data_IF_693753454783
#
_entry.id   IF_693753454783
#
_cell.length_a   1.000
_cell.length_b   1.000
_cell.length_c   1.000
_cell.angle_alpha   90.00
_cell.angle_beta   90.00
_cell.angle_gamma   90.00
#
_symmetry.space_group_name_H-M   'P 1'
#
loop_
_entity.id
_entity.type
_entity.pdbx_description
1 polymer ?
#
# COMPACT_ATOMS: atom_id res chain seq x y z
N UNK A 1 0.14 -16.34 -14.04
CA UNK A 1 -0.43 -15.21 -13.45
C UNK A 1 0.24 -14.77 -12.42
N UNK A 2 0.29 -14.93 -10.94
CA UNK A 2 1.18 -14.35 -10.52
C UNK A 2 2.65 -14.97 -10.60
N UNK A 3 3.33 -15.72 -11.54
CA UNK A 3 4.41 -16.01 -11.93
C UNK A 3 4.95 -15.46 -12.87
N UNK A 4 3.99 -14.77 -13.57
CA UNK A 4 4.41 -13.28 -14.67
C UNK A 4 4.54 -12.38 -14.07
N UNK A 5 3.86 -12.00 -13.10
CA UNK A 5 4.13 -10.59 -11.82
C UNK A 5 5.48 -10.76 -11.69
N UNK A 6 6.26 -11.73 -10.98
CA UNK A 6 7.40 -12.44 -10.39
C UNK A 6 8.16 -11.71 -11.72
N UNK A 7 7.80 -12.83 -12.40
CA UNK A 7 9.11 -12.40 -14.09
C UNK A 7 8.79 -11.30 -13.92
N UNK A 8 7.96 -10.13 -14.32
CA UNK A 8 8.13 -8.59 -14.36
C UNK A 8 8.74 -7.86 -13.08
N UNK A 9 8.25 -8.17 -11.68
CA UNK A 9 9.25 -7.59 -10.66
C UNK A 9 10.98 -7.89 -11.05
N UNK A 10 11.59 -9.28 -11.03
CA UNK A 10 12.21 -9.68 -11.38
C UNK A 10 13.05 -8.80 -12.74
N UNK A 11 12.70 -8.72 -13.49
CA UNK A 11 13.30 -7.86 -14.70
C UNK A 11 13.27 -6.32 -15.06
N UNK A 12 12.12 -6.13 -14.04
CA UNK A 12 12.18 -4.61 -13.79
C UNK A 12 13.71 -3.56 -12.71
N UNK A 13 14.16 -2.76 -13.79
CA UNK A 13 15.19 -2.08 -13.28
C UNK A 13 14.89 -1.51 -11.33
N UNK A 14 15.71 -1.11 -10.89
CA UNK A 14 15.93 -0.62 -9.94
C UNK A 14 14.95 0.69 -9.60
N UNK A 15 14.94 1.72 -10.61
CA UNK A 15 14.34 2.56 -10.33
C UNK A 15 12.64 2.50 -10.67
N UNK A 16 12.77 1.23 -11.39
CA UNK A 16 10.75 1.08 -11.46
C UNK A 16 10.01 -0.10 -10.76
N UNK A 17 11.47 -0.62 -9.54
CA UNK A 17 11.10 -1.42 -8.93
C UNK A 17 10.72 -0.39 -7.58
N UNK A 18 11.26 0.53 -7.58
CA UNK A 18 10.88 1.29 -6.44
C UNK A 18 9.50 2.34 -6.60
N UNK A 19 9.54 2.65 -7.71
CA UNK A 19 8.19 3.15 -8.72
C UNK A 19 7.15 2.45 -8.00
N UNK A 20 7.12 1.14 -8.25
CA UNK A 20 6.39 -0.22 -8.08
C UNK A 20 5.83 -0.35 -6.33
N UNK A 21 6.67 -0.16 -5.65
CA UNK A 21 6.71 -0.33 -4.13
C UNK A 21 6.30 1.20 -3.70
N UNK A 22 6.26 2.36 -4.25
CA UNK A 22 5.70 3.68 -3.91
C UNK A 22 4.51 3.64 -4.01
N UNK A 23 4.08 2.59 -4.90
CA UNK A 23 2.58 3.36 -5.80
C UNK A 23 1.38 2.16 -4.67
N UNK A 24 2.17 1.49 -4.58
CA UNK A 24 1.80 0.14 -3.29
C UNK A 24 1.58 0.38 -1.55
N UNK A 25 3.02 1.28 -1.58
CA UNK A 25 2.30 2.07 0.15
C UNK A 25 1.38 3.14 -0.07
N UNK A 26 1.58 4.06 -1.36
CA UNK A 26 0.30 5.16 -1.83
C UNK A 26 -1.19 4.34 -2.07
N UNK A 27 -1.37 3.15 -1.88
CA UNK A 27 -2.38 2.30 -1.96
C UNK A 27 -2.88 2.03 -0.41
N UNK A 28 -1.50 1.84 0.50
CA UNK A 28 -1.45 1.61 1.46
C UNK A 28 -1.71 2.34 2.70
N UNK A 29 -1.22 3.54 2.70
CA UNK A 29 -1.57 4.79 3.37
C UNK A 29 -1.71 5.83 2.74
N UNK A 30 -3.06 6.98 3.32
CA UNK A 30 -2.74 8.31 2.69
C UNK A 30 -2.11 9.03 2.40
N UNK A 31 -0.72 9.09 2.99
CA UNK A 31 0.11 9.83 2.58
C UNK A 31 1.73 9.73 2.98
N UNK A 32 2.31 8.91 1.67
CA UNK A 32 3.67 7.98 1.50
C UNK A 32 4.45 9.82 1.15
N UNK A 33 5.66 10.00 2.24
CA UNK A 33 6.62 11.09 1.94
C UNK A 33 7.82 10.10 1.26
N UNK A 34 8.27 10.84 -0.06
CA UNK A 34 9.39 10.01 -1.00
C UNK A 34 10.69 10.82 -0.45
N UNK A 35 11.21 10.63 0.95
CA UNK A 35 12.54 11.11 0.55
C UNK A 35 13.84 10.67 -0.36
N UNK A 36 13.66 9.41 -0.91
CA UNK A 36 14.92 8.95 -1.36
C UNK A 36 14.69 9.36 -3.26
N UNK A 37 13.96 10.48 -3.56
CA UNK A 37 13.55 10.64 -4.86
C UNK A 37 13.88 12.25 -5.49
N UNK A 38 14.39 12.55 -6.04
CA UNK A 38 14.47 13.57 -6.97
C UNK A 38 12.52 14.46 -7.42
N UNK A 39 12.36 15.20 -6.90
CA UNK A 39 10.90 15.27 -7.24
C UNK A 39 10.63 15.79 -8.91
N UNK A 40 9.91 15.47 -9.16
CA UNK A 40 9.86 15.49 -11.18
C UNK A 40 10.59 14.68 -11.54
N UNK A 41 11.37 13.94 -11.23
CA UNK A 41 11.82 12.73 -12.38
C UNK A 41 11.88 11.39 -11.64
N UNK A 42 11.72 9.91 -12.01
CA UNK A 42 12.14 8.86 -11.94
C UNK A 42 13.58 8.71 -11.51
N UNK A 43 14.29 9.36 -10.86
CA UNK A 43 15.33 9.15 -10.80
C UNK A 43 15.60 9.12 -8.84
N UNK A 44 16.15 7.92 -8.58
CA UNK A 44 16.39 8.07 -7.03
C UNK A 44 17.79 9.12 -6.63
N UNK A 45 17.85 9.44 -5.35
CA UNK A 45 18.81 10.38 -4.58
C UNK A 45 19.07 9.04 -3.66
N UNK A 46 19.90 9.42 -3.02
CA UNK A 46 20.44 9.15 -1.65
C UNK A 46 19.75 9.86 -0.44
N UNK A 47 18.76 8.85 0.11
CA UNK A 47 17.84 9.13 1.36
C UNK A 47 17.61 7.96 1.85
N UNK A 48 17.67 8.50 3.26
CA UNK A 48 16.92 7.25 4.07
C UNK A 48 16.14 7.79 5.30
N UNK A 49 15.00 7.63 5.82
CA UNK A 49 14.57 6.32 4.32
C UNK A 49 14.08 6.48 3.35
N UNK A 50 14.25 5.88 2.78
CA UNK A 50 13.61 5.91 0.94
C UNK A 50 12.46 6.61 1.06
N UNK A 51 11.53 6.33 2.02
CA UNK A 51 9.82 6.54 2.13
C UNK A 51 9.55 6.74 3.69
N UNK A 52 9.16 7.92 3.95
CA UNK A 52 8.22 7.82 5.63
C UNK A 52 6.81 8.25 5.32
N UNK A 53 6.29 7.35 6.29
CA UNK A 53 4.66 7.66 6.59
C UNK A 53 4.59 8.48 7.97
N UNK A 54 4.11 9.41 8.09
CA UNK A 54 3.52 9.72 9.46
C UNK A 54 2.27 9.40 10.14
N UNK A 55 2.02 8.81 11.27
CA UNK A 55 1.13 8.27 12.01
C UNK A 55 1.05 9.11 13.13
N UNK A 56 0.46 10.06 13.19
CA UNK A 56 0.50 11.17 14.26
C UNK A 56 1.85 11.44 15.03
N UNK A 57 2.24 11.00 15.96
CA UNK A 57 3.76 11.73 16.37
C UNK A 57 4.63 10.36 16.26
N UNK A 58 4.39 9.66 15.39
CA UNK A 58 4.90 8.57 15.42
C UNK A 58 5.22 8.22 13.94
N UNK A 59 6.08 7.98 13.50
CA UNK A 59 6.82 7.22 12.10
C UNK A 59 6.90 5.79 11.99
N UNK A 60 6.30 5.44 10.26
CA UNK A 60 6.75 4.67 9.97
C UNK A 60 7.74 4.63 8.82
N UNK A 61 9.13 4.01 8.62
CA UNK A 61 9.51 4.32 7.55
C UNK A 61 9.73 2.72 6.55
N UNK A 62 10.13 3.18 5.19
CA UNK A 62 10.11 2.10 4.28
C UNK A 62 11.48 2.46 3.85
N UNK A 63 12.30 1.29 3.33
CA UNK A 63 13.64 1.42 2.90
C UNK A 63 13.18 0.00 1.43
N UNK A 64 13.45 0.29 0.01
CA UNK A 64 13.19 -0.67 -0.95
C UNK A 64 14.79 -1.03 -1.24
N UNK A 65 14.95 -1.99 -1.29
CA UNK A 65 16.20 -3.40 -1.79
C UNK A 65 16.54 -3.95 -2.85
N UNK A 66 17.02 -3.69 -4.17
CA UNK A 66 17.09 -4.33 -5.08
C UNK A 66 18.94 -4.87 -4.85
N UNK A 67 18.86 -6.13 -4.91
CA UNK A 67 20.66 -6.52 -4.51
C UNK A 67 20.26 -8.04 -5.14
N UNK A 68 21.27 -8.78 -5.31
CA UNK A 68 21.54 -9.83 -5.45
C UNK A 68 21.45 -10.49 -4.03
N UNK A 69 20.89 -12.43 -4.33
CA UNK A 69 20.79 -12.64 -3.07
C UNK A 69 21.78 -13.20 -1.80
N UNK A 70 23.00 -13.38 -1.92
CA UNK A 70 23.64 -13.23 -1.20
C UNK A 70 24.44 -12.17 -0.52
N UNK A 71 24.14 -10.69 -0.74
CA UNK A 71 24.45 -9.57 -0.08
C UNK A 71 23.18 -9.14 0.47
N UNK A 72 21.55 -9.93 0.31
CA UNK A 72 20.31 -8.87 1.19
C UNK A 72 20.59 -9.09 2.19
N UNK A 73 21.10 -10.24 2.98
CA UNK A 73 20.72 -10.04 4.69
C UNK A 73 21.21 -8.81 5.24
N UNK A 74 22.89 -8.98 4.78
CA UNK A 74 24.21 -7.72 5.86
C UNK A 74 23.39 -6.59 5.00
N UNK A 75 23.27 -6.01 3.55
CA UNK A 75 21.73 -4.93 2.90
C UNK A 75 20.77 -4.11 3.82
N UNK A 76 19.62 -5.20 4.33
CA UNK A 76 18.74 -5.65 5.18
C UNK A 76 18.71 -5.09 6.42
N UNK A 77 20.17 -5.42 7.34
CA UNK A 77 20.39 -5.23 8.58
C UNK A 77 20.61 -3.95 8.42
N UNK A 78 21.36 -3.69 7.51
CA UNK A 78 22.36 -1.96 7.25
C UNK A 78 20.66 -1.41 7.09
N UNK A 79 19.91 -1.40 6.73
CA UNK A 79 19.20 -0.58 6.50
C UNK A 79 18.05 -0.49 7.74
N UNK A 80 17.85 -1.43 8.13
CA UNK A 80 17.16 -1.29 9.70
C UNK A 80 18.10 -0.46 10.45
N UNK A 81 19.33 -0.68 10.64
CA UNK A 81 20.29 0.27 11.41
C UNK A 81 20.22 1.24 11.12
N UNK A 82 20.22 1.51 9.69
CA UNK A 82 20.18 3.58 8.81
C UNK A 82 18.87 4.17 9.69
N UNK A 83 17.62 3.05 9.66
CA UNK A 83 16.66 3.49 10.31
C UNK A 83 16.27 4.06 11.51
N UNK A 84 17.13 3.42 12.17
CA UNK A 84 17.44 3.91 13.75
C UNK A 84 18.53 5.04 14.03
N UNK A 85 19.10 5.27 13.42
CA UNK A 85 20.28 6.16 13.42
C UNK A 85 20.18 7.61 12.68
N UNK A 86 18.63 7.57 12.34
CA UNK A 86 18.46 9.32 11.69
C UNK A 86 18.80 10.62 13.16
N UNK A 87 18.97 11.32 13.01
CA UNK A 87 19.52 12.82 13.36
C UNK A 87 17.80 13.90 13.91
N UNK A 88 17.03 13.29 12.70
CA UNK A 88 16.15 14.32 12.77
C UNK A 88 14.91 13.98 13.31
N UNK A 89 15.14 12.37 13.78
CA UNK A 89 13.88 11.74 14.22
C UNK A 89 13.99 10.63 14.98
N UNK A 90 13.51 10.77 16.70
CA UNK A 90 14.24 9.52 17.72
C UNK A 90 13.84 8.25 17.67
N UNK A 91 14.20 7.91 17.24
CA UNK A 91 14.19 6.39 17.26
C UNK A 91 12.90 5.16 17.88
N UNK A 92 12.33 5.59 19.76
CA UNK A 92 11.26 5.46 19.86
C UNK A 92 9.89 5.96 18.72
N UNK A 93 9.93 7.12 17.94
CA UNK A 93 9.04 7.57 17.54
C UNK A 93 8.46 6.72 16.26
N UNK A 94 9.68 5.58 15.97
CA UNK A 94 9.60 4.46 15.20
C UNK A 94 9.05 3.65 14.85
N UNK A 95 7.62 3.53 15.14
CA UNK A 95 6.87 2.17 15.09
C UNK A 95 6.74 0.96 14.56
N UNK A 96 7.52 1.54 12.87
CA UNK A 96 7.34 0.20 12.20
C UNK A 96 8.17 0.49 11.19
N UNK A 97 9.19 -0.42 10.66
CA UNK A 97 10.32 -0.56 9.40
C UNK A 97 9.29 -1.69 8.72
N UNK A 98 9.06 -1.04 7.12
CA UNK A 98 8.88 -1.62 6.28
C UNK A 98 10.02 -2.09 4.98
N UNK A 99 10.68 -3.56 5.26
CA UNK A 99 11.38 -3.71 4.20
C UNK A 99 11.01 -4.39 2.72
N UNK A 100 11.19 -3.81 1.60
CA UNK A 100 10.65 -4.68 0.46
C UNK A 100 11.65 -4.43 -0.57
N UNK A 101 11.71 -6.04 -0.81
CA UNK A 101 13.12 -6.40 -1.69
C UNK A 101 12.67 -7.88 -3.03
N UNK A 102 13.48 -7.56 -3.93
CA UNK A 102 13.64 -8.31 -5.07
C UNK A 102 13.87 -9.90 -4.89
N UNK A 103 13.77 -10.28 -3.53
CA UNK A 103 14.02 -11.66 -3.44
C UNK A 103 13.40 -12.16 -2.48
N UNK A 104 13.04 -13.42 -2.55
CA UNK A 104 12.41 -14.11 -1.66
C UNK A 104 13.04 -14.20 -0.39
N UNK A 105 12.07 -14.03 0.89
CA UNK A 105 12.21 -14.23 1.93
C UNK A 105 11.63 -15.34 2.63
N UNK A 106 13.13 -15.80 3.43
CA UNK A 106 12.49 -17.59 3.91
C UNK A 106 12.41 -16.86 5.37
N UNK A 107 11.57 -18.23 6.41
CA UNK A 107 11.37 -18.31 7.54
C UNK A 107 12.82 -17.69 8.12
N UNK A 108 13.95 -18.54 7.87
CA UNK A 108 15.02 -17.89 8.23
C UNK A 108 15.91 -16.87 8.72
N UNK A 109 15.91 -16.03 7.47
CA UNK A 109 15.67 -14.78 7.26
C UNK A 109 14.73 -13.41 7.84
N UNK A 110 13.62 -13.81 7.95
CA UNK A 110 12.48 -12.85 8.54
C UNK A 110 13.09 -13.41 10.35
N UNK A 111 13.51 -14.89 10.59
CA UNK A 111 13.93 -14.67 12.36
C UNK A 111 15.20 -13.62 12.61
N UNK A 112 15.99 -14.10 11.52
CA UNK A 112 17.36 -13.03 11.92
C UNK A 112 17.12 -11.51 11.58
N UNK A 113 16.43 -10.82 10.90
CA UNK A 113 16.21 -9.74 11.14
C UNK A 113 15.14 -9.75 11.93
N UNK A 114 14.44 -10.02 12.30
CA UNK A 114 13.59 -9.63 13.73
C UNK A 114 14.28 -9.84 14.89
N UNK A 115 15.19 -10.54 14.80
CA UNK A 115 15.96 -10.49 16.18
C UNK A 115 17.34 -9.50 16.18
N UNK A 116 17.88 -9.06 14.90
CA UNK A 116 18.31 -7.92 14.82
C UNK A 116 17.62 -6.63 15.02
N UNK A 117 16.63 -6.73 14.36
CA UNK A 117 15.85 -5.26 15.04
C UNK A 117 15.66 -4.94 16.38
N UNK A 118 14.86 -6.24 17.19
CA UNK A 118 14.79 -6.07 18.82
C UNK A 118 15.78 -6.04 19.27
N UNK A 119 17.58 -6.54 18.73
CA UNK A 119 18.29 -6.11 20.02
C UNK A 119 18.30 -4.86 19.87
N UNK A 120 18.11 -4.06 18.56
CA UNK A 120 18.03 -2.54 18.64
C UNK A 120 16.82 -1.98 18.88
N UNK A 121 15.39 -2.14 18.81
CA UNK A 121 14.15 -1.44 19.56
C UNK A 121 13.17 -2.62 18.92
N UNK A 122 12.93 -3.39 20.63
CA UNK A 122 12.05 -4.89 20.88
C UNK A 122 10.71 -3.60 20.37
N UNK A 123 9.97 -2.72 20.96
CA UNK A 123 8.84 -2.19 20.32
C UNK A 123 8.36 -1.83 19.01
N UNK A 124 9.28 -1.53 18.12
CA UNK A 124 9.40 -1.25 16.55
C UNK A 124 9.11 -2.90 16.12
N UNK A 125 7.77 -2.30 14.91
CA UNK A 125 7.29 -3.71 14.26
C UNK A 125 7.79 -3.67 13.06
N UNK A 126 8.67 -4.86 12.59
CA UNK A 126 9.30 -5.18 11.50
C UNK A 126 8.42 -5.90 10.60
N UNK A 127 7.96 -5.53 9.08
CA UNK A 127 7.27 -5.62 8.07
C UNK A 127 8.41 -6.57 6.71
N UNK A 128 8.62 -7.07 6.02
CA UNK A 128 9.43 -7.85 5.25
C UNK A 128 8.52 -8.53 3.66
N UNK A 129 8.62 -7.99 2.89
CA UNK A 129 7.91 -8.11 1.88
C UNK A 129 9.02 -8.72 0.80
N UNK A 130 9.27 -9.79 0.47
CA UNK A 130 9.65 -10.57 -0.46
C UNK A 130 8.97 -10.02 -1.72
N UNK A 131 9.66 -11.09 -2.83
CA UNK A 131 8.94 -10.78 -4.67
C UNK A 131 7.92 -11.46 -4.12
N UNK A 132 8.12 -12.81 -3.97
CA UNK A 132 7.11 -13.88 -3.90
C UNK A 132 5.49 -13.04 -3.09
N UNK A 133 5.73 -12.95 -1.87
CA UNK A 133 4.85 -11.98 -1.34
C UNK A 133 4.45 -10.80 -2.40
N UNK A 134 5.04 -10.18 -2.25
CA UNK A 134 4.50 -8.89 -3.07
C UNK A 134 4.22 -9.18 -4.58
N UNK A 135 4.46 -9.94 -5.09
CA UNK A 135 3.49 -10.90 -6.49
C UNK A 135 2.31 -10.93 -6.06
N UNK A 136 2.01 -11.80 -4.99
CA UNK A 136 0.56 -12.40 -4.62
C UNK A 136 0.10 -11.05 -3.89
N UNK A 137 0.48 -10.02 -3.10
CA UNK A 137 -0.35 -8.96 -2.74
C UNK A 137 -0.55 -8.35 -4.04
N UNK A 138 0.18 -8.15 -4.83
CA UNK A 138 0.10 -7.21 -6.29
C UNK A 138 -1.42 -7.97 -7.31
N UNK A 139 -1.04 -9.20 -7.02
CA UNK A 139 -2.64 -10.03 -7.69
C UNK A 139 -3.81 -10.14 -6.87
N UNK A 140 -3.76 -10.07 -5.46
CA UNK A 140 -4.88 -10.46 -4.63
C UNK A 140 -5.32 -8.69 -4.48
N UNK A 141 -4.64 -8.07 -4.36
CA UNK A 141 -4.81 -6.83 -3.65
C UNK A 141 -4.91 -5.41 -4.57
N UNK A 142 -3.61 -5.69 -5.20
CA UNK A 142 -3.41 -4.08 -6.24
C UNK A 142 -3.53 -4.75 -7.44
N UNK A 143 -4.05 -5.29 -8.40
CA UNK A 143 -4.48 -5.68 -9.70
C UNK A 143 -3.79 -4.95 -10.68
N UNK A 144 -3.96 -3.61 -10.30
CA UNK A 144 -3.59 -2.31 -11.14
C UNK A 144 -2.10 -1.71 -11.45
N UNK A 145 -1.33 -2.31 -10.28
CA UNK A 145 0.33 -2.66 -9.99
C UNK A 145 0.50 -3.70 -11.01
N UNK A 146 -0.14 -4.60 -11.38
CA UNK A 146 0.09 -5.58 -12.48
C UNK A 146 0.15 -4.37 -14.21
N UNK A 147 -0.71 -3.63 -14.52
CA UNK A 147 -0.90 -2.73 -15.32
C UNK A 147 0.49 -1.99 -15.41
N UNK A 148 1.25 -1.27 -14.40
CA UNK A 148 2.66 -0.95 -14.23
C UNK A 148 3.14 -1.25 -14.39
N UNK A 149 3.34 -2.74 -14.42
CA UNK A 149 4.09 -3.85 -14.68
C UNK A 149 4.39 -4.06 -15.93
N UNK A 150 3.61 -3.43 -17.27
CA UNK A 150 3.09 -3.89 -18.34
C UNK A 150 2.61 -5.38 -18.88
N UNK A 151 1.72 -5.60 -17.80
CA UNK A 151 1.20 -7.50 -17.80
C UNK A 151 -0.54 -7.10 -18.06
N UNK A 152 -1.59 -7.08 -19.06
CA UNK A 152 -2.67 -6.85 -18.82
C UNK A 152 -2.91 -8.34 -18.43
N UNK A 153 -3.28 -8.15 -17.42
CA UNK A 153 -3.93 -9.15 -16.00
C UNK A 153 -5.17 -8.43 -16.17
N UNK A 154 -5.75 -7.73 -15.77
CA UNK A 154 -6.77 -7.18 -15.52
C UNK A 154 -7.72 -7.06 -17.35
N UNK A 155 -9.38 -7.20 -17.44
CA UNK A 155 -10.00 -6.87 -18.14
C UNK A 155 -10.41 -5.34 -18.05
N UNK A 156 -10.12 -4.73 -16.92
CA UNK A 156 -10.46 -3.51 -16.91
C UNK A 156 -11.82 -3.53 -15.18
N UNK A 157 -12.45 -4.85 -14.70
CA UNK A 157 -13.30 -5.05 -14.31
C UNK A 157 -13.37 -4.83 -13.36
N UNK A 158 -12.08 -5.06 -12.55
CA UNK A 158 -11.83 -5.18 -11.00
C UNK A 158 -10.72 -4.03 -10.68
N UNK A 159 -10.91 -2.87 -9.82
CA UNK A 159 -10.38 -2.24 -10.40
C UNK A 159 -10.20 -1.72 -8.43
N UNK A 160 -9.32 -0.86 -8.15
CA UNK A 160 -8.91 -0.11 -6.59
C UNK A 160 -10.28 0.74 -6.88
N UNK A 161 -11.01 1.41 -5.52
CA UNK A 161 -11.49 2.20 -5.43
C UNK A 161 -11.23 3.60 -6.05
N UNK A 162 -9.89 4.05 -5.92
CA UNK A 162 -9.20 5.34 -6.74
C UNK A 162 -9.54 5.41 -8.09
N UNK A 163 -9.10 4.12 -8.53
CA UNK A 163 -8.72 4.22 -9.60
C UNK A 163 -10.36 4.00 -10.83
N UNK A 164 -11.14 2.87 -9.30
CA UNK A 164 -12.78 3.07 -10.25
C UNK A 164 -12.80 4.37 -10.60
N UNK A 165 -12.84 5.48 -9.48
CA UNK A 165 -13.12 6.82 -9.66
C UNK A 165 -12.84 7.63 -10.88
N UNK A 166 -11.30 7.41 -11.06
CA UNK A 166 -10.34 7.70 -12.03
C UNK A 166 -11.34 7.73 -13.56
N UNK A 167 -11.30 6.02 -13.43
CA UNK A 167 -11.63 5.20 -14.95
C UNK A 167 -13.42 5.82 -15.25
N UNK A 168 -14.25 6.14 -14.21
CA UNK A 168 -15.83 5.96 -14.25
C UNK A 168 -15.74 7.48 -14.51
N UNK A 169 -15.35 8.57 -14.34
CA UNK A 169 -15.43 10.28 -14.72
C UNK A 169 -14.25 10.29 -15.84
N UNK A 170 -13.48 9.60 -16.24
CA UNK A 170 -13.15 9.34 -18.04
C UNK A 170 -14.48 9.86 -19.10
N UNK A 171 -15.62 9.54 -18.31
CA UNK A 171 -16.74 9.84 -19.45
C UNK A 171 -17.03 10.90 -19.47
N UNK A 172 -17.25 11.55 -20.09
CA UNK A 172 -17.81 13.30 -20.04
C UNK A 172 -19.64 13.10 -19.79
N UNK A 173 -20.13 12.13 -19.69
CA UNK A 173 -21.51 11.61 -19.64
C UNK A 173 -21.75 11.33 -17.79
N UNK A 174 -20.58 11.38 -16.87
CA UNK A 174 -20.53 10.60 -15.93
C UNK A 174 -20.86 11.55 -15.07
N UNK A 175 -21.79 11.54 -13.71
CA UNK A 175 -22.12 12.37 -12.82
C UNK A 175 -20.33 11.81 -11.40
N UNK A 176 -20.02 12.53 -11.23
CA UNK A 176 -18.61 12.82 -11.15
C UNK A 176 -19.00 11.95 -9.34
N UNK A 177 -17.89 11.12 -9.05
CA UNK A 177 -18.39 10.44 -7.81
C UNK A 177 -17.12 10.94 -6.70
N UNK A 178 -16.33 12.18 -7.10
CA UNK A 178 -15.75 12.43 -6.69
C UNK A 178 -15.61 14.05 -5.35
N UNK A 179 -17.38 14.32 -6.15
CA UNK A 179 -17.71 15.37 -5.72
C UNK A 179 -18.25 15.04 -4.19
N UNK A 180 -18.80 16.06 -3.42
CA UNK A 180 -18.83 16.04 -2.27
C UNK A 180 -20.28 15.07 -2.15
N UNK A 181 -20.94 14.57 -1.09
CA UNK A 181 -21.74 13.88 -0.38
C UNK A 181 -22.58 14.29 0.42
N UNK A 182 -24.26 14.19 -0.24
CA UNK A 182 -25.03 15.16 1.11
C UNK A 182 -25.97 14.32 1.22
N UNK A 183 -26.53 14.68 2.34
CA UNK A 183 -28.25 14.26 2.61
C UNK A 183 -29.03 12.91 2.78
N UNK A 184 -27.43 11.91 3.19
CA UNK A 184 -28.22 10.67 3.44
C UNK A 184 -27.47 10.16 4.34
N UNK A 185 -26.94 10.86 5.92
CA UNK A 185 -26.46 10.52 6.96
C UNK A 185 -26.98 9.43 7.59
N UNK A 186 -28.03 9.26 7.91
CA UNK A 186 -28.90 9.17 8.84
C UNK A 186 -29.20 7.12 7.97
N UNK A 187 -28.92 7.11 6.82
CA UNK A 187 -29.05 6.08 5.85
C UNK A 187 -27.73 5.13 6.27
N UNK A 188 -26.54 6.44 5.83
CA UNK A 188 -25.07 6.08 6.45
C UNK A 188 -24.96 5.32 7.47
N UNK A 189 -25.39 5.94 8.53
CA UNK A 189 -25.33 5.60 9.96
C UNK A 189 -25.79 4.03 10.36
N UNK A 190 -27.39 4.16 9.57
CA UNK A 190 -28.01 2.84 9.92
C UNK A 190 -26.87 1.56 8.97
N UNK A 191 -26.47 2.07 7.64
CA UNK A 191 -25.69 0.83 7.15
C UNK A 191 -24.37 0.33 7.90
N UNK A 192 -23.65 1.16 8.52
CA UNK A 192 -22.68 0.95 9.32
C UNK A 192 -23.23 0.27 10.52
N UNK A 193 -24.21 0.09 11.17
CA UNK A 193 -24.86 -0.63 12.58
C UNK A 193 -25.22 -1.71 11.69
N UNK A 194 -25.54 -2.09 10.55
CA UNK A 194 -25.51 -3.38 9.90
C UNK A 194 -24.77 -3.96 9.49
N UNK A 195 -23.89 -3.46 8.72
CA UNK A 195 -22.24 -3.95 8.79
C UNK A 195 -21.29 -4.64 9.73
N UNK A 196 -21.79 -3.97 11.33
CA UNK A 196 -21.26 -4.50 12.28
C UNK A 196 -22.04 -5.64 12.89
N UNK A 197 -23.17 -5.98 12.38
CA UNK A 197 -24.14 -7.24 12.49
C UNK A 197 -24.21 -8.36 11.66
N UNK A 198 -23.50 -8.37 10.33
CA UNK A 198 -24.48 -8.93 9.46
C UNK A 198 -22.78 -9.00 8.49
N UNK A 199 -22.77 -9.74 7.59
CA UNK A 199 -21.60 -10.13 6.83
C UNK A 199 -21.53 -9.64 5.67
N UNK A 200 -23.08 -9.49 5.52
CA UNK A 200 -23.75 -9.05 3.94
C UNK A 200 -24.31 -7.77 3.98
N UNK A 201 -24.56 -6.95 3.20
CA UNK A 201 -25.56 -5.58 3.18
C UNK A 201 -25.65 -5.45 1.55
N UNK A 202 -27.07 -5.49 1.36
CA UNK A 202 -27.55 -5.11 0.06
C UNK A 202 -28.10 -3.85 -0.22
N UNK A 203 -27.62 -2.95 -1.50
CA UNK A 203 -27.68 -1.39 -1.19
C UNK A 203 -28.78 -1.40 -2.53
N UNK A 204 -30.07 -1.18 -2.66
CA UNK A 204 -31.15 -1.34 -3.52
C UNK A 204 -31.73 0.10 -3.76
N UNK A 205 -32.35 -0.09 -4.87
CA UNK A 205 -32.71 0.98 -5.18
C UNK A 205 -32.99 1.28 -7.09
N UNK A 206 -33.82 2.44 -7.47
CA UNK A 206 -34.20 2.80 -8.99
C UNK A 206 -32.42 3.31 -9.60
N UNK A 207 -33.03 3.15 -10.62
CA UNK A 207 -31.52 3.63 -11.62
C UNK A 207 -31.17 5.44 -11.26
N UNK A 208 -30.16 5.62 -11.27
CA UNK A 208 -29.60 6.69 -10.64
C UNK A 208 -29.79 7.56 -9.79
N UNK A 209 -30.24 6.82 -8.25
CA UNK A 209 -30.38 7.30 -6.94
C UNK A 209 -29.07 6.83 -6.39
N UNK A 210 -28.20 7.16 -6.89
CA UNK A 210 -26.77 6.94 -6.59
C UNK A 210 -26.05 6.03 -5.68
N UNK A 211 -26.72 4.71 -5.83
CA UNK A 211 -26.31 3.63 -5.18
C UNK A 211 -24.70 3.58 -5.23
N UNK A 212 -24.50 4.40 -6.23
CA UNK A 212 -22.49 3.61 -6.53
C UNK A 212 -21.57 4.77 -5.72
N UNK A 213 -22.54 6.02 -5.38
CA UNK A 213 -21.77 6.78 -4.43
C UNK A 213 -22.15 6.84 -3.37
N UNK A 214 -23.20 6.50 -2.58
CA UNK A 214 -23.44 5.84 -1.22
C UNK A 214 -22.67 4.80 -1.01
N UNK A 215 -22.27 3.59 -1.97
CA UNK A 215 -21.67 2.70 -1.33
C UNK A 215 -20.07 2.93 -1.31
N UNK A 216 -19.58 4.12 -1.98
CA UNK A 216 -18.08 4.77 -1.69
C UNK A 216 -17.88 5.72 -0.35
N UNK A 217 -19.52 5.91 -0.55
CA UNK A 217 -18.98 6.94 0.60
C UNK A 217 -19.60 6.13 2.17
N UNK A 218 -20.10 5.27 1.95
CA UNK A 218 -19.92 3.86 3.05
C UNK A 218 -19.34 3.28 3.60
N UNK A 219 -18.04 2.72 2.76
CA UNK A 219 -17.12 2.39 2.55
C UNK A 219 -15.58 3.38 3.53
N UNK A 220 -15.98 4.30 2.75
CA UNK A 220 -15.12 5.36 2.59
C UNK A 220 -15.10 5.84 4.67
N UNK A 221 -16.48 5.73 5.00
CA UNK A 221 -16.49 5.98 6.67
C UNK A 221 -16.25 4.97 7.21
N UNK A 222 -16.86 3.79 7.09
CA UNK A 222 -16.83 2.37 7.73
C UNK A 222 -14.92 2.26 7.91
N UNK A 223 -14.47 2.44 6.61
CA UNK A 223 -12.74 2.47 7.09
C UNK A 223 -12.41 3.16 7.71
N UNK A 224 -12.28 4.19 8.29
CA UNK A 224 -11.75 5.17 8.92
C UNK A 224 -12.18 4.88 10.29
N UNK A 225 -13.90 4.20 10.79
CA UNK A 225 -13.81 3.61 12.40
C UNK A 225 -13.02 2.32 12.61
N UNK A 226 -12.77 2.02 11.27
CA UNK A 226 -12.06 0.30 11.23
C UNK A 226 -11.17 0.06 10.54
N UNK A 227 -9.98 0.46 10.82
CA UNK A 227 -8.59 1.04 10.15
C UNK A 227 -7.97 -0.31 10.14
N UNK A 228 -8.29 -1.80 10.36
CA UNK A 228 -7.68 -2.79 10.06
C UNK A 228 -8.57 -3.47 9.10
N UNK A 229 -9.56 -2.94 8.45
CA UNK A 229 -10.25 -3.42 7.74
C UNK A 229 -9.42 -2.84 5.40
N UNK A 230 -9.70 -3.89 5.29
CA UNK A 230 -9.23 -3.47 3.14
C UNK A 230 -10.20 -3.66 2.64
N UNK A 231 -10.60 -2.17 1.41
CA UNK A 231 -11.43 -2.12 0.67
C UNK A 231 -10.88 -3.52 -0.04
N UNK A 232 -12.00 -4.15 -0.82
CA UNK A 232 -11.43 -5.18 -2.22
C UNK A 232 -12.59 -4.59 -2.98
N UNK A 233 -12.13 -4.32 -4.06
CA UNK A 233 -13.01 -4.08 -5.24
C UNK A 233 -14.24 -2.94 -5.36
#
# INVERSE_FOLDING_TARGET
MITSIEQALLSCNPDKFANICRLYLGYRYPIVNPTGLVVGKEKSKKGTPDNFISDNDSYIFSEITTIDKNQLVPKLKKDIEHCFNQNDVSSDKIIRIILICNQEITTKIQEELNEHKNSINKFTKLEVIGLDAFATIIFRDFPSLSRELGLNIDTGQILEMSEFIIQYEKSKFATPLSNAFFNRESELDKSIELLKQHDFLLITGQAGVGKTKFSIQLVSNYLKSNPGYIVKY
#
